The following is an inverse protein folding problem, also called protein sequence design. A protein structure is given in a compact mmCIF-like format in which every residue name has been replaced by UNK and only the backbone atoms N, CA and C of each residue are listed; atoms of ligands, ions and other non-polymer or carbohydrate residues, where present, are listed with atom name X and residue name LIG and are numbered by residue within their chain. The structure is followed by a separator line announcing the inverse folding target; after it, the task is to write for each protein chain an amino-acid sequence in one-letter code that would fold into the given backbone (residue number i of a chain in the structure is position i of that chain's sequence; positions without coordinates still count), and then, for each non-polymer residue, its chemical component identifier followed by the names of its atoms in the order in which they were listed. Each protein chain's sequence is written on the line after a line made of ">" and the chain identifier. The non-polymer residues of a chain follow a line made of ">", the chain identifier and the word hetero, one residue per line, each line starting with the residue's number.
data_IF_686811627914
#
_entry.id   IF_686811627914
#
_cell.length_a   1.000
_cell.length_b   1.000
_cell.length_c   1.000
_cell.angle_alpha   90.00
_cell.angle_beta   90.00
_cell.angle_gamma   90.00
#
_symmetry.space_group_name_H-M   'P 1'
#
loop_
_entity.id
_entity.type
_entity.pdbx_description
1 polymer ?
#
# COMPACT_ATOMS: atom_id res chain seq x y z
N UNK A 1 39.90 -10.46 8.52
CA UNK A 1 39.34 -10.42 9.44
C UNK A 1 38.07 -10.09 8.94
N UNK A 2 37.25 -10.66 8.43
CA UNK A 2 36.14 -12.06 8.56
C UNK A 2 34.94 -11.19 8.49
N UNK A 3 34.52 -11.51 7.17
CA UNK A 3 33.27 -10.65 6.88
C UNK A 3 31.74 -11.19 7.93
N UNK A 4 31.15 -10.31 8.56
CA UNK A 4 29.80 -10.58 9.09
C UNK A 4 28.90 -11.21 7.94
N UNK A 5 28.52 -12.33 7.29
CA UNK A 5 27.76 -12.63 6.62
C UNK A 5 26.05 -12.84 7.87
N UNK A 6 25.76 -11.71 7.81
CA UNK A 6 24.52 -11.74 8.75
C UNK A 6 23.41 -13.33 8.53
N UNK A 7 23.56 -14.27 8.83
CA UNK A 7 22.37 -15.38 8.27
C UNK A 7 20.89 -14.72 8.67
N UNK A 8 20.65 -13.69 7.54
CA UNK A 8 19.17 -13.67 7.66
C UNK A 8 18.65 -14.78 7.59
N UNK A 9 17.77 -15.00 8.81
CA UNK A 9 16.53 -16.41 8.78
C UNK A 9 16.17 -16.45 7.62
N UNK A 10 15.74 -17.77 7.23
CA UNK A 10 14.69 -18.00 6.12
C UNK A 10 13.50 -17.15 6.05
N UNK A 11 13.24 -16.80 5.47
CA UNK A 11 11.83 -16.32 5.12
C UNK A 11 10.35 -17.11 5.76
N UNK A 12 9.74 -17.16 6.35
CA UNK A 12 8.55 -17.46 6.29
C UNK A 12 7.83 -17.48 4.90
N UNK A 13 7.21 -18.22 4.77
CA UNK A 13 6.34 -18.28 3.50
C UNK A 13 5.62 -17.69 3.51
N UNK A 14 5.24 -16.73 1.90
CA UNK A 14 4.10 -15.86 1.83
C UNK A 14 2.34 -16.58 1.78
N UNK A 15 2.70 -17.71 1.76
CA UNK A 15 1.62 -19.00 1.88
C UNK A 15 0.89 -19.00 2.69
N UNK A 16 1.37 -18.07 3.79
CA UNK A 16 0.77 -17.87 5.23
C UNK A 16 0.28 -16.72 5.04
N UNK A 17 0.05 -16.26 4.26
CA UNK A 17 -1.27 -15.32 3.79
C UNK A 17 -2.35 -15.56 3.04
N UNK A 18 -2.99 -16.12 3.72
CA UNK A 18 -4.29 -17.30 2.94
C UNK A 18 -5.85 -16.29 2.90
N UNK A 19 -6.23 -17.15 2.36
CA UNK A 19 -7.70 -16.54 2.23
C UNK A 19 -8.44 -15.21 3.04
N UNK A 20 -8.42 -16.04 4.54
CA UNK A 20 -8.97 -15.26 5.58
C UNK A 20 -8.02 -13.99 5.85
N UNK A 21 -6.72 -13.77 5.74
CA UNK A 21 -6.22 -12.34 6.06
C UNK A 21 -6.41 -11.72 4.59
N UNK A 22 -6.72 -11.96 3.34
CA UNK A 22 -7.04 -11.27 1.99
C UNK A 22 -8.51 -10.83 2.37
N UNK A 23 -9.60 -12.03 3.13
CA UNK A 23 -11.08 -10.86 3.37
C UNK A 23 -10.83 -10.43 3.90
N UNK A 24 -9.82 -10.72 5.50
CA UNK A 24 -10.14 -9.48 6.50
C UNK A 24 -9.59 -7.83 5.50
N UNK A 25 -8.94 -8.16 4.68
CA UNK A 25 -8.48 -6.74 3.86
C UNK A 25 -9.89 -6.01 3.10
N UNK A 26 -10.21 -7.18 2.43
CA UNK A 26 -11.84 -6.76 1.60
C UNK A 26 -13.03 -6.30 2.30
N UNK A 27 -12.79 -6.62 3.96
CA UNK A 27 -13.99 -6.18 4.61
C UNK A 27 -13.83 -4.94 5.16
N UNK A 28 -12.56 -4.77 5.56
CA UNK A 28 -12.43 -2.33 5.74
C UNK A 28 -12.65 -1.81 4.26
N UNK A 29 -11.69 -2.52 3.28
CA UNK A 29 -12.32 -1.77 2.24
C UNK A 29 -13.12 -1.81 1.72
N UNK A 30 -14.69 -2.42 2.22
CA UNK A 30 -16.04 -1.47 1.92
C UNK A 30 -16.75 -0.17 2.87
N UNK A 31 -15.61 0.23 3.41
CA UNK A 31 -15.83 1.49 4.24
C UNK A 31 -16.12 2.16 2.85
N UNK A 32 -17.23 3.48 3.11
CA UNK A 32 -17.18 4.62 2.12
C UNK A 32 -16.92 5.29 1.51
N UNK A 33 -15.66 5.61 2.69
CA UNK A 33 -13.75 6.64 2.86
C UNK A 33 -13.03 6.24 1.37
N UNK A 34 -12.66 4.72 1.31
CA UNK A 34 -12.03 4.28 0.48
C UNK A 34 -12.76 4.88 -1.21
N UNK A 35 -13.84 4.16 -1.09
CA UNK A 35 -14.57 4.45 -3.01
C UNK A 35 -14.40 5.87 -3.01
N UNK A 36 -15.40 6.60 -1.94
CA UNK A 36 -15.28 8.18 -1.81
C UNK A 36 -14.12 8.85 -2.42
N UNK A 37 -12.87 8.54 -1.58
CA UNK A 37 -11.79 8.99 -2.13
C UNK A 37 -11.31 8.58 -3.26
N UNK A 38 -11.13 7.73 -3.67
CA UNK A 38 -10.97 7.15 -5.18
C UNK A 38 -11.32 7.39 -6.04
N UNK A 39 -12.66 7.98 -5.93
CA UNK A 39 -13.53 8.25 -6.86
C UNK A 39 -13.17 9.64 -6.94
N UNK A 40 -13.17 10.77 -5.89
CA UNK A 40 -12.85 12.45 -5.74
C UNK A 40 -11.68 12.30 -6.89
N UNK A 41 -10.49 11.23 -6.39
CA UNK A 41 -8.93 11.73 -7.28
C UNK A 41 -9.08 11.19 -8.18
N UNK A 42 -9.76 10.09 -9.04
CA UNK A 42 -10.12 9.82 -10.74
C UNK A 42 -10.97 10.89 -11.45
N UNK A 43 -11.90 11.57 -10.62
CA UNK A 43 -11.73 13.07 -11.22
C UNK A 43 -11.30 13.56 -11.12
N UNK A 44 -10.53 14.44 -10.06
CA UNK A 44 -9.82 15.46 -10.04
C UNK A 44 -8.84 15.26 -10.72
N UNK A 45 -8.08 14.27 -11.27
CA UNK A 45 -6.77 13.86 -11.91
C UNK A 45 -6.95 13.27 -13.36
N UNK A 46 -8.29 12.84 -13.57
CA UNK A 46 -8.82 12.48 -14.93
C UNK A 46 -8.15 12.31 -16.71
N UNK A 47 -7.63 13.91 -16.65
CA UNK A 47 -7.04 14.68 -17.31
C UNK A 47 -5.67 15.27 -17.32
N UNK A 48 -5.19 14.33 -16.05
CA UNK A 48 -3.63 14.45 -15.78
C UNK A 48 -2.70 13.87 -16.95
N UNK A 49 -2.27 14.53 -17.32
CA UNK A 49 -1.05 13.81 -18.14
C UNK A 49 0.09 13.46 -17.32
N UNK A 50 1.19 12.50 -17.88
CA UNK A 50 1.81 11.53 -17.24
C UNK A 50 3.20 12.98 -16.96
N UNK A 51 3.62 13.74 -17.64
CA UNK A 51 4.24 14.74 -17.17
C UNK A 51 4.12 15.33 -15.86
N UNK A 52 3.24 15.38 -15.50
CA UNK A 52 2.31 16.40 -14.10
C UNK A 52 1.90 15.04 -12.85
N UNK A 53 1.95 13.46 -13.47
CA UNK A 53 1.59 12.94 -12.66
C UNK A 53 3.76 12.79 -12.26
N UNK A 54 4.50 12.39 -13.22
CA UNK A 54 6.40 12.33 -12.94
C UNK A 54 6.23 13.59 -11.91
N UNK A 55 5.67 14.85 -11.80
CA UNK A 55 5.93 16.53 -11.45
C UNK A 55 5.75 16.29 -9.90
N UNK A 56 4.54 15.64 -9.87
CA UNK A 56 3.69 15.39 -8.39
C UNK A 56 4.71 14.46 -7.49
N UNK A 57 5.23 13.54 -8.41
CA UNK A 57 6.18 12.34 -7.41
C UNK A 57 7.34 13.15 -7.33
N UNK A 58 8.06 13.57 -8.19
CA UNK A 58 9.12 14.34 -7.75
C UNK A 58 8.86 15.41 -6.81
N UNK A 59 8.06 16.23 -6.64
CA UNK A 59 7.66 17.22 -5.41
C UNK A 59 7.79 16.01 -4.39
N UNK A 60 7.07 14.97 -4.31
CA UNK A 60 6.93 14.42 -2.93
C UNK A 60 7.89 14.06 -2.35
N UNK A 61 9.20 13.55 -3.23
CA UNK A 61 10.61 12.90 -3.11
C UNK A 61 11.53 14.14 -2.64
N UNK A 62 10.72 15.05 -3.17
CA UNK A 62 11.67 16.60 -2.67
C UNK A 62 11.22 17.17 -1.20
N UNK A 63 10.02 17.33 -1.00
CA UNK A 63 8.97 17.32 0.44
C UNK A 63 9.38 16.40 1.39
N UNK A 64 9.76 14.95 1.29
CA UNK A 64 10.59 14.21 2.24
C UNK A 64 11.68 14.39 2.45
N UNK A 65 12.69 15.18 1.83
CA UNK A 65 13.97 15.77 2.25
C UNK A 65 13.86 16.71 2.86
N UNK A 66 12.62 18.04 3.01
CA UNK A 66 12.56 19.30 3.39
C UNK A 66 11.70 19.03 4.57
N UNK A 67 11.75 20.24 5.09
CA UNK A 67 10.49 20.19 6.35
C UNK A 67 9.50 20.88 5.66
N UNK A 68 9.08 21.90 4.65
CA UNK A 68 7.75 21.92 4.07
C UNK A 68 7.32 20.99 3.02
N UNK A 69 6.20 20.52 3.59
CA UNK A 69 5.87 19.21 2.93
C UNK A 69 4.01 19.38 2.40
N UNK A 70 3.91 20.21 2.04
CA UNK A 70 2.08 20.37 1.47
C UNK A 70 1.36 19.30 1.05
N UNK A 71 2.43 18.53 -0.03
CA UNK A 71 1.52 17.56 -0.95
C UNK A 71 1.57 16.24 0.39
N UNK A 72 2.48 16.03 1.19
CA UNK A 72 2.53 14.86 2.13
C UNK A 72 2.25 15.30 2.84
N UNK A 73 1.71 16.66 3.41
CA UNK A 73 0.26 17.01 4.74
C UNK A 73 -1.05 16.80 4.01
N UNK A 74 -1.15 17.42 2.64
CA UNK A 74 -2.35 17.23 2.10
C UNK A 74 -3.10 15.33 2.08
N UNK A 75 -1.94 15.04 1.26
CA UNK A 75 -2.13 13.32 1.40
C UNK A 75 -3.10 12.71 3.33
N UNK A 76 -1.09 12.98 3.75
CA UNK A 76 -1.77 12.62 4.83
C UNK A 76 -3.01 12.67 6.35
N UNK A 77 -3.41 14.42 5.76
CA UNK A 77 -4.72 14.82 6.52
C UNK A 77 -5.95 13.73 6.09
N UNK A 78 -5.56 13.47 4.91
CA UNK A 78 -7.08 13.41 4.35
C UNK A 78 -7.72 12.69 5.20
N UNK A 79 -9.45 12.19 5.12
CA UNK A 79 -10.00 11.06 5.82
C UNK A 79 -9.29 9.49 5.16
N UNK A 80 -8.96 9.65 3.89
CA UNK A 80 -8.80 7.77 3.85
C UNK A 80 -7.43 7.54 4.80
N UNK A 81 -6.77 8.61 4.49
CA UNK A 81 -5.24 8.45 5.39
C UNK A 81 -5.76 8.47 6.65
N UNK A 82 -6.34 9.13 7.84
CA UNK A 82 -6.79 9.17 8.81
C UNK A 82 -7.34 7.77 9.04
N UNK A 83 -8.45 7.13 8.11
CA UNK A 83 -8.91 5.73 8.31
C UNK A 83 -8.20 4.59 7.97
N UNK A 84 -6.71 5.00 7.15
CA UNK A 84 -5.76 4.01 6.88
C UNK A 84 -5.09 3.51 8.16
N UNK A 85 -4.75 4.62 8.78
CA UNK A 85 -3.65 4.69 10.16
C UNK A 85 -4.47 4.18 11.04
N UNK A 86 -6.03 4.21 11.64
CA UNK A 86 -6.45 3.65 12.45
C UNK A 86 -6.75 2.06 11.98
N UNK A 87 -6.66 1.58 10.51
CA UNK A 87 -6.57 0.05 10.40
C UNK A 87 -5.37 -0.52 10.92
N UNK A 88 -4.13 0.67 10.68
CA UNK A 88 -2.34 -0.37 10.75
C UNK A 88 -2.54 -0.10 12.65
N UNK A 89 -3.04 1.20 13.12
CA UNK A 89 -2.72 0.94 14.86
C UNK A 89 -3.64 -0.70 14.88
N UNK A 90 -5.00 -0.88 14.62
CA UNK A 90 -5.76 -1.61 15.30
C UNK A 90 -5.29 -3.22 15.34
N UNK A 91 -4.69 -3.07 13.68
CA UNK A 91 -3.76 -4.39 13.69
C UNK A 91 -2.75 -5.12 14.56
N UNK A 92 -2.00 -4.28 15.36
CA UNK A 92 -1.37 -4.55 16.75
C UNK A 92 -0.04 -4.86 15.86
N UNK A 93 0.39 -4.21 15.06
CA UNK A 93 1.57 -4.22 14.54
C UNK A 93 1.90 -6.01 13.32
N UNK A 94 0.80 -6.17 12.72
CA UNK A 94 0.39 -7.07 11.92
C UNK A 94 0.49 -6.52 10.75
N UNK A 95 0.03 -5.26 10.42
CA UNK A 95 0.17 -3.91 9.08
C UNK A 95 1.25 -3.12 9.27
N UNK A 96 2.75 -2.91 8.75
CA UNK A 96 3.59 -2.40 8.46
C UNK A 96 3.05 -1.10 8.00
N UNK A 97 2.57 -0.77 6.54
CA UNK A 97 2.02 0.29 6.08
C UNK A 97 0.92 -0.04 4.98
N UNK A 98 0.13 0.57 5.13
CA UNK A 98 -1.03 0.48 3.98
C UNK A 98 -1.29 1.88 2.96
N UNK A 99 -1.27 1.49 1.70
CA UNK A 99 -1.90 2.73 0.71
C UNK A 99 -2.54 2.30 -0.33
N UNK A 100 -3.22 3.08 -0.63
CA UNK A 100 -4.50 3.08 -2.03
C UNK A 100 -4.48 4.27 -3.07
N UNK A 101 -4.09 3.53 -4.28
CA UNK A 101 -3.85 3.70 -5.52
C UNK A 101 -5.33 4.59 -6.16
N UNK A 102 -5.07 5.50 -6.72
CA UNK A 102 -6.12 6.04 -8.09
C UNK A 102 -5.89 4.86 -9.52
N UNK A 103 -6.90 5.78 -10.23
CA UNK A 103 -6.62 4.88 -11.59
C UNK A 103 -5.46 4.91 -12.68
N UNK A 104 -4.24 6.40 -11.99
CA UNK A 104 -3.28 6.85 -12.28
C UNK A 104 -1.89 5.77 -11.60
N UNK A 105 -2.10 5.10 -10.58
CA UNK A 105 -1.26 4.93 -10.03
C UNK A 105 -0.75 5.83 -8.69
N UNK A 106 -1.19 6.88 -8.51
CA UNK A 106 -1.44 8.08 -7.49
C UNK A 106 -2.00 7.81 -6.13
N UNK A 107 -1.31 8.28 -5.05
CA UNK A 107 -1.60 7.30 -4.00
C UNK A 107 -2.74 8.46 -2.98
N UNK A 108 -3.52 8.15 -2.92
CA UNK A 108 -4.78 8.64 -2.77
C UNK A 108 -5.14 8.94 -1.02
N UNK A 109 -4.66 7.69 -0.39
CA UNK A 109 -4.52 7.57 0.90
C UNK A 109 -3.64 6.78 1.73
N UNK A 110 -2.87 7.23 2.43
CA UNK A 110 -1.68 6.21 3.01
C UNK A 110 -1.48 6.68 4.72
N UNK A 111 -1.22 5.39 5.04
CA UNK A 111 -1.13 5.30 6.46
C UNK A 111 0.29 5.56 7.34
N UNK A 112 1.60 5.79 6.36
CA UNK A 112 2.64 6.35 6.50
C UNK A 112 3.12 7.09 5.04
N UNK A 113 4.71 7.53 5.24
CA UNK A 113 4.98 8.70 3.97
C UNK A 113 5.38 7.29 3.08
N UNK A 114 4.92 6.96 1.90
CA UNK A 114 6.02 6.40 1.02
C UNK A 114 6.76 6.65 0.40
N UNK A 115 7.68 5.93 -0.08
CA UNK A 115 8.80 6.07 -0.76
C UNK A 115 8.85 7.34 -2.39
N UNK A 116 8.03 7.33 -2.62
CA UNK A 116 7.05 7.94 -4.44
C UNK A 116 5.65 8.30 -3.86
N UNK A 117 4.91 8.70 -4.91
CA UNK A 117 3.65 9.38 -4.50
C UNK A 117 2.92 8.67 -5.81
N UNK A 118 4.06 8.33 -7.02
CA UNK A 118 3.25 7.05 -7.81
C UNK A 118 3.68 5.89 -8.11
N UNK A 119 2.74 4.96 -7.80
CA UNK A 119 3.23 3.46 -8.03
C UNK A 119 2.54 2.61 -9.01
N UNK A 120 2.03 3.58 -10.42
CA UNK A 120 1.70 3.04 -11.53
C UNK A 120 2.48 2.45 -12.21
N UNK A 121 4.16 2.71 -12.42
CA UNK A 121 5.09 1.66 -12.88
C UNK A 121 5.17 0.41 -11.47
N UNK A 122 5.09 0.62 -10.88
CA UNK A 122 5.05 -0.71 -10.00
C UNK A 122 4.45 -1.97 -9.90
N UNK A 123 4.99 -2.99 -9.66
CA UNK A 123 4.60 -4.25 -9.67
C UNK A 123 3.25 -4.77 -9.39
N UNK A 124 3.48 -4.12 -7.80
CA UNK A 124 1.65 -3.62 -7.23
C UNK A 124 0.86 -3.45 -7.95
N UNK A 125 0.81 -2.21 -8.88
CA UNK A 125 0.02 -1.79 -10.11
C UNK A 125 -0.19 -2.41 -11.03
N UNK A 126 0.55 -2.79 -11.60
CA UNK A 126 0.57 -3.50 -13.03
C UNK A 126 0.19 -4.28 -13.09
N UNK A 127 0.44 -5.67 -11.88
CA UNK A 127 -0.44 -7.05 -11.12
C UNK A 127 -1.60 -7.02 -11.10
N UNK A 128 -2.06 -5.90 -10.87
CA UNK A 128 -3.73 -5.52 -10.13
C UNK A 128 -4.52 -4.63 -10.96
N UNK A 129 -4.75 -3.59 -10.74
CA UNK A 129 -5.46 -2.50 -11.05
C UNK A 129 -6.07 -2.61 -12.89
N UNK A 130 -5.07 -2.90 -13.98
CA UNK A 130 -5.15 -2.74 -15.00
C UNK A 130 -5.60 -4.58 -15.79
N UNK A 131 -6.12 -5.41 -14.87
CA UNK A 131 -6.53 -6.81 -14.93
C UNK A 131 -7.58 -7.11 -14.93
N UNK A 132 -8.02 -5.95 -14.32
CA UNK A 132 -9.58 -5.88 -13.46
C UNK A 132 -10.06 -6.21 -12.25
N UNK A 133 -11.69 -6.07 -12.12
CA UNK A 133 -11.89 -6.06 -10.38
C UNK A 133 -11.60 -7.88 -10.14
N UNK A 134 -11.22 -7.51 -8.40
CA UNK A 134 -11.13 -9.14 -7.72
C UNK A 134 -9.78 -9.40 -7.86
N UNK A 135 -8.66 -8.80 -8.69
CA UNK A 135 -7.45 -9.63 -8.86
C UNK A 135 -6.79 -9.29 -7.16
N UNK A 136 -5.60 -9.85 -7.04
CA UNK A 136 -5.03 -9.91 -5.59
C UNK A 136 -3.57 -10.22 -6.07
N UNK A 137 -2.77 -10.02 -5.71
CA UNK A 137 -0.92 -9.96 -6.00
C UNK A 137 -0.56 -10.19 -4.86
N UNK A 138 0.02 -11.11 -4.29
CA UNK A 138 0.92 -10.93 -3.45
C UNK A 138 2.57 -11.47 -3.56
N UNK A 139 3.42 -10.35 -2.80
CA UNK A 139 4.80 -10.11 -3.52
C UNK A 139 5.45 -11.18 -2.96
N UNK A 140 6.56 -10.92 -3.35
CA UNK A 140 7.21 -11.99 -2.84
C UNK A 140 7.91 -11.32 -1.02
N UNK A 141 8.98 -12.83 -0.40
CA UNK A 141 9.39 -11.81 1.31
C UNK A 141 10.41 -11.09 1.03
N UNK A 142 10.20 -9.87 1.70
CA UNK A 142 11.64 -9.07 1.50
C UNK A 142 11.79 -8.75 3.24
N UNK A 143 13.27 -8.78 3.36
CA UNK A 143 13.75 -8.52 4.64
C UNK A 143 13.91 -6.88 4.94
N UNK A 144 12.82 -6.44 6.10
CA UNK A 144 13.00 -4.69 6.62
C UNK A 144 14.14 -4.40 7.41
N UNK A 145 15.00 -4.03 7.13
CA UNK A 145 16.30 -3.88 7.58
C UNK A 145 16.38 -3.35 9.03
N UNK A 146 15.73 -2.10 9.15
CA UNK A 146 15.21 -1.63 9.94
C UNK A 146 14.58 -2.17 11.57
N UNK A 147 13.11 -2.80 10.96
CA UNK A 147 12.88 -3.40 11.95
C UNK A 147 13.17 -4.73 12.14
N UNK A 148 13.81 -5.13 11.69
CA UNK A 148 14.77 -6.88 11.67
C UNK A 148 13.30 -7.72 11.12
N UNK A 149 12.39 -7.26 10.46
CA UNK A 149 11.39 -8.42 10.17
C UNK A 149 11.33 -8.70 8.71
N UNK A 150 10.46 -10.18 8.06
CA UNK A 150 10.33 -10.35 7.46
C UNK A 150 9.07 -9.78 6.65
N UNK A 151 8.59 -8.98 5.68
CA UNK A 151 7.48 -8.28 5.40
C UNK A 151 7.18 -9.12 3.80
N UNK A 152 5.92 -9.22 3.80
CA UNK A 152 5.14 -9.16 2.18
C UNK A 152 4.41 -7.73 1.81
N UNK A 153 3.94 -7.74 0.31
CA UNK A 153 2.90 -6.77 -0.13
C UNK A 153 1.42 -7.50 -0.39
N UNK A 154 0.45 -7.70 0.04
CA UNK A 154 -1.31 -7.90 -0.25
C UNK A 154 -1.28 -6.81 -1.16
N UNK A 155 -1.17 -6.62 -2.50
CA UNK A 155 -1.95 -5.97 -3.37
C UNK A 155 -3.38 -6.27 -4.07
N UNK A 156 -3.99 -5.69 -4.21
CA UNK A 156 -5.22 -5.89 -4.66
C UNK A 156 -6.06 -4.73 -5.34
N UNK A 157 -6.77 -4.88 -6.67
CA UNK A 157 -7.90 -3.75 -7.27
C UNK A 157 -9.22 -3.55 -6.28
N UNK A 158 -9.25 -2.35 -6.45
CA UNK A 158 -10.42 -1.92 -5.32
C UNK A 158 -11.65 -1.59 -6.73
N UNK A 159 -12.71 -2.11 -6.54
CA UNK A 159 -13.75 -2.31 -7.10
C UNK A 159 -15.16 -1.46 -6.73
N UNK A 160 -15.63 -0.15 -7.69
CA UNK A 160 -16.76 0.34 -7.00
C UNK A 160 -17.93 -0.59 -6.90
N UNK A 161 -19.28 -0.30 -6.25
CA UNK A 161 -20.47 -0.92 -6.33
C UNK A 161 -20.85 -1.46 -7.42
N UNK A 162 -20.46 -0.79 -8.92
CA UNK A 162 -21.12 -1.28 -10.24
C UNK A 162 -19.90 -2.91 -10.43
N UNK A 163 -18.78 -3.04 -9.60
CA UNK A 163 -17.56 -4.15 -9.75
C UNK A 163 -16.86 -3.69 -11.00
N UNK A 164 -16.86 -1.83 -11.49
CA UNK A 164 -16.03 -1.45 -11.99
C UNK A 164 -14.91 -1.56 -11.42
N UNK A 165 -13.45 -1.49 -12.22
CA UNK A 165 -12.08 -1.27 -11.26
C UNK A 165 -11.77 0.66 -11.37
N UNK A 166 -11.91 0.68 -9.89
CA UNK A 166 -11.47 2.56 -9.85
C UNK A 166 -9.96 2.54 -9.20
N UNK A 167 -9.29 1.57 -8.66
CA UNK A 167 -7.96 1.95 -7.91
C UNK A 167 -7.49 0.63 -7.38
N UNK A 168 -6.32 0.85 -6.56
CA UNK A 168 -5.64 -0.59 -6.06
C UNK A 168 -5.30 -0.02 -4.56
N UNK A 169 -5.15 -1.27 -3.67
CA UNK A 169 -4.44 -1.27 -2.27
C UNK A 169 -3.48 -1.67 -2.11
N UNK A 170 -2.34 -1.33 -1.68
CA UNK A 170 -1.22 -2.56 -1.02
C UNK A 170 -1.07 -2.60 0.62
N UNK A 171 -1.16 -3.33 0.93
CA UNK A 171 -1.28 -3.79 2.71
C UNK A 171 0.12 -4.48 2.47
N UNK A 172 1.36 -3.79 3.80
CA UNK A 172 2.47 -4.89 4.02
C UNK A 172 2.23 -5.29 5.15
N UNK A 173 2.53 -6.36 4.87
CA UNK A 173 2.03 -7.24 6.04
C UNK A 173 3.52 -7.19 6.39
N UNK A 174 3.67 -7.71 8.03
CA UNK A 174 4.87 -8.29 8.83
C UNK A 174 4.78 -9.78 8.96
N UNK A 175 5.60 -10.52 8.04
CA UNK A 175 5.53 -12.24 7.89
C UNK A 175 5.59 -12.60 9.25
N UNK A 176 7.17 -12.23 10.04
CA UNK A 176 7.44 -12.26 11.08
C UNK A 176 6.68 -12.16 12.14
N UNK A 177 5.45 -11.51 12.85
CA UNK A 177 4.67 -11.74 13.39
C UNK A 177 3.53 -12.11 12.68
N UNK A 178 3.15 -12.36 12.15
CA UNK A 178 2.52 -13.44 11.09
C UNK A 178 2.19 -14.73 11.52
N UNK A 179 3.61 -15.08 11.48
CA UNK A 179 4.30 -16.62 12.02
C UNK A 179 4.02 -16.83 13.19
N UNK A 180 4.50 -15.90 13.99
CA UNK A 180 4.49 -15.75 15.28
C UNK A 180 3.36 -15.74 16.16
N UNK A 181 2.17 -15.45 15.40
CA UNK A 181 0.63 -15.70 15.64
C UNK A 181 0.66 -16.43 15.75
N UNK A 182 1.07 -17.42 14.85
CA UNK A 182 0.15 -18.81 13.80
C UNK A 182 1.20 -19.82 14.71
N UNK A 183 1.95 -19.84 15.65
CA UNK A 183 3.28 -20.35 16.16
C UNK A 183 3.74 -21.14 15.04
N UNK A 184 4.39 -20.56 14.76
CA UNK A 184 5.40 -21.21 12.99
C UNK A 184 7.18 -20.42 13.33
#
# INVERSE_FOLDING_TARGET
>A
MGGFASAQSIPPSVAIIDDAAVEQIREWLKNPVVEMSIVAQNKTYADLPQEDVDRLDKQWRTERKGDDQPLIAAILSSPLSNYLTQIQAASGGLFTEIFVMDAKGLNVGQSGITGDFWQGDEAKYQKTFPNGAGVVFIDDAEFHEDSKTWRAQVNMTIADQANAPIGAVTVEYNLSELARRRGL
#
